data_IF_313541469940
#
_entry.id   IF_313541469940
#
_cell.length_a   1.000
_cell.length_b   1.000
_cell.length_c   1.000
_cell.angle_alpha   90.00
_cell.angle_beta   90.00
_cell.angle_gamma   90.00
#
_symmetry.space_group_name_H-M   'P 1'
#
loop_
_entity.id
_entity.type
_entity.pdbx_description
1 polymer ?
#
# COMPACT_ATOMS: atom_id res chain seq x y z
N UNK A 1 -7.09 -21.30 -4.33
CA UNK A 1 -8.19 -21.88 -4.70
C UNK A 1 -7.88 -23.21 -3.23
N UNK A 2 -7.07 -24.06 -3.05
CA UNK A 2 -6.85 -24.90 -2.05
C UNK A 2 -6.59 -24.38 -0.52
N UNK A 3 -5.80 -23.47 -1.05
CA UNK A 3 -5.69 -22.50 0.60
C UNK A 3 -7.21 -22.58 1.23
N UNK A 4 -8.04 -21.48 0.07
CA UNK A 4 -9.13 -21.17 0.85
C UNK A 4 -10.27 -21.92 0.80
N UNK A 5 -10.05 -23.10 -0.08
CA UNK A 5 -11.06 -24.43 0.49
C UNK A 5 -10.90 -25.12 2.08
N UNK A 6 -9.64 -24.70 2.01
CA UNK A 6 -9.28 -25.30 3.90
C UNK A 6 -9.53 -24.43 4.84
N UNK A 7 -9.45 -22.94 4.16
CA UNK A 7 -10.56 -22.29 5.37
C UNK A 7 -11.35 -21.79 6.04
N UNK A 8 -12.56 -21.97 4.52
CA UNK A 8 -14.10 -22.35 4.24
C UNK A 8 -13.76 -24.20 5.48
N UNK A 9 -13.28 -25.06 5.35
CA UNK A 9 -13.74 -26.04 5.84
C UNK A 9 -13.60 -25.65 7.51
N UNK A 10 -12.11 -25.18 8.21
CA UNK A 10 -11.78 -25.01 9.09
C UNK A 10 -12.60 -23.94 10.20
N UNK A 11 -13.18 -22.80 9.59
CA UNK A 11 -13.18 -22.06 10.21
C UNK A 11 -15.09 -21.76 9.55
N UNK A 12 -16.09 -21.49 10.61
CA UNK A 12 -17.28 -20.56 10.39
C UNK A 12 -17.01 -19.36 9.83
N UNK A 13 -17.44 -19.13 8.33
CA UNK A 13 -17.11 -17.82 8.22
C UNK A 13 -18.68 -16.73 7.94
N UNK A 14 -19.43 -17.49 8.36
CA UNK A 14 -21.05 -16.90 8.05
C UNK A 14 -21.20 -15.79 8.91
N UNK A 15 -20.29 -15.82 9.98
CA UNK A 15 -20.69 -14.54 11.16
C UNK A 15 -19.58 -13.52 10.85
N UNK A 16 -18.36 -13.47 9.40
CA UNK A 16 -17.80 -12.10 9.62
C UNK A 16 -18.05 -11.20 9.23
N UNK A 17 -17.91 -10.25 9.21
CA UNK A 17 -18.22 -8.59 9.03
C UNK A 17 -17.42 -8.50 7.88
N UNK A 18 -16.11 -9.05 7.58
CA UNK A 18 -15.27 -8.76 6.82
C UNK A 18 -14.55 -9.53 6.38
N UNK A 19 -14.27 -10.76 4.97
CA UNK A 19 -12.93 -11.48 4.47
C UNK A 19 -11.92 -10.78 4.07
N UNK A 20 -10.85 -9.91 4.44
CA UNK A 20 -9.81 -9.66 3.78
C UNK A 20 -8.85 -10.57 3.35
N UNK A 21 -8.31 -10.32 2.38
CA UNK A 21 -6.84 -10.67 1.67
C UNK A 21 -6.04 -10.04 1.20
N UNK A 22 -4.92 -9.94 1.99
CA UNK A 22 -3.80 -9.53 1.30
C UNK A 22 -2.81 -10.00 -0.35
N UNK A 23 -3.64 -9.63 -1.41
CA UNK A 23 -3.19 -9.64 -2.95
C UNK A 23 -1.91 -9.04 -2.56
N UNK A 24 -1.21 -8.28 -2.32
CA UNK A 24 0.14 -7.67 -2.16
C UNK A 24 0.65 -7.33 -3.43
N UNK A 25 1.82 -7.85 -4.06
CA UNK A 25 2.10 -6.98 -5.02
C UNK A 25 1.75 -7.25 -6.42
N UNK A 26 1.29 -6.37 -7.11
CA UNK A 26 0.50 -5.97 -8.39
C UNK A 26 1.18 -7.47 -8.98
N UNK A 27 2.80 -7.44 -9.62
CA UNK A 27 3.38 -8.11 -10.67
C UNK A 27 2.86 -9.90 -9.76
N UNK A 28 2.28 -10.21 -8.90
CA UNK A 28 1.79 -11.36 -8.36
C UNK A 28 0.31 -11.67 -8.66
N UNK A 29 -0.31 -10.48 -8.66
CA UNK A 29 -2.00 -10.03 -8.57
C UNK A 29 -2.35 -10.55 -10.36
N UNK A 30 -2.98 -11.36 -10.41
CA UNK A 30 -3.42 -12.12 -11.69
C UNK A 30 -5.61 -11.38 -11.92
N UNK A 31 -6.25 -11.84 -12.80
CA UNK A 31 -7.53 -11.81 -13.05
C UNK A 31 -8.31 -13.18 -12.56
N UNK A 32 -7.64 -14.61 -12.44
CA UNK A 32 -7.57 -15.92 -12.54
C UNK A 32 -7.71 -15.66 -10.38
N UNK A 33 -6.48 -15.18 -10.16
CA UNK A 33 -6.73 -15.41 -8.53
C UNK A 33 -7.86 -14.51 -8.05
N UNK A 34 -7.91 -13.09 -8.66
CA UNK A 34 -9.16 -12.44 -8.19
C UNK A 34 -10.43 -13.07 -8.32
N UNK A 35 -10.73 -13.68 -9.30
CA UNK A 35 -12.00 -14.41 -9.45
C UNK A 35 -11.88 -15.33 -8.78
N UNK A 36 -10.94 -16.63 -8.29
CA UNK A 36 -10.61 -17.51 -7.18
C UNK A 36 -11.14 -16.41 -5.73
N UNK A 37 -10.49 -15.34 -5.72
CA UNK A 37 -10.57 -14.56 -4.08
C UNK A 37 -12.02 -14.38 -4.33
N UNK A 38 -12.97 -14.25 -4.89
CA UNK A 38 -14.27 -13.48 -5.08
C UNK A 38 -15.01 -14.29 -5.06
N UNK A 39 -14.68 -15.38 -5.47
CA UNK A 39 -15.53 -17.35 -5.75
C UNK A 39 -15.76 -17.32 -4.16
N UNK A 40 -14.96 -17.28 -3.22
CA UNK A 40 -14.21 -17.65 -2.40
C UNK A 40 -15.26 -16.67 -0.85
N UNK A 41 -15.47 -15.68 -0.94
CA UNK A 41 -16.49 -14.37 -0.99
C UNK A 41 -15.36 -13.59 0.17
N UNK A 42 -14.20 -13.28 -1.05
CA UNK A 42 -13.34 -11.84 -0.40
C UNK A 42 -14.34 -10.84 -0.53
N UNK A 43 -14.49 -10.20 0.62
CA UNK A 43 -14.55 -8.93 0.35
C UNK A 43 -13.78 -7.78 0.28
N UNK A 44 -12.23 -7.66 0.74
CA UNK A 44 -11.86 -6.75 0.63
C UNK A 44 -9.92 -7.70 0.36
N UNK A 45 -9.16 -6.79 -0.99
CA UNK A 45 -8.42 -6.95 -1.06
C UNK A 45 -7.26 -5.81 -0.91
N UNK A 46 -6.05 -6.32 -0.43
CA UNK A 46 -4.99 -5.00 -0.89
C UNK A 46 -3.80 -5.37 -2.17
N UNK A 47 -4.04 -4.18 -2.30
CA UNK A 47 -2.82 -3.82 -3.46
C UNK A 47 -1.70 -3.01 -3.19
N UNK A 48 -0.84 -3.62 -2.97
CA UNK A 48 0.70 -3.08 -2.38
C UNK A 48 1.65 -1.89 -3.24
N UNK A 49 0.93 -0.82 -4.06
CA UNK A 49 2.35 -0.32 -5.09
C UNK A 49 3.57 0.21 -4.33
N UNK A 50 3.18 0.32 -3.08
CA UNK A 50 4.53 1.03 -2.53
C UNK A 50 4.81 2.68 -2.48
N UNK A 51 5.03 2.72 -3.74
CA UNK A 51 5.47 4.02 -5.09
C UNK A 51 4.78 3.98 -6.30
N UNK A 52 4.17 4.89 -6.77
CA UNK A 52 4.06 5.35 -8.35
C UNK A 52 5.61 6.18 -8.89
N UNK A 53 6.23 5.80 -8.56
CA UNK A 53 7.45 6.18 -9.48
C UNK A 53 8.22 4.76 -9.49
N UNK A 54 8.29 4.13 -11.01
CA UNK A 54 8.82 4.00 -11.24
C UNK A 54 10.62 3.32 -11.13
N UNK A 55 11.16 4.78 -11.06
CA UNK A 55 12.56 4.57 -10.65
C UNK A 55 13.02 4.50 -8.55
N UNK A 56 11.90 4.58 -8.19
CA UNK A 56 11.89 4.48 -7.30
C UNK A 56 11.86 2.54 -7.27
N UNK A 57 10.60 2.58 -7.44
CA UNK A 57 9.97 1.03 -7.60
C UNK A 57 11.49 0.29 -8.23
N UNK A 58 12.20 0.79 -8.70
CA UNK A 58 13.38 0.11 -9.48
C UNK A 58 14.62 0.05 -8.46
N UNK A 59 14.47 0.84 -7.78
CA UNK A 59 15.53 1.13 -6.60
C UNK A 59 15.43 0.20 -5.35
N UNK A 60 14.05 0.02 -5.14
CA UNK A 60 13.81 -1.08 -3.65
C UNK A 60 14.01 -2.42 -4.37
N UNK A 61 13.91 -2.79 -5.84
CA UNK A 61 13.65 -4.16 -6.02
C UNK A 61 12.78 -4.88 -6.54
N UNK A 62 11.45 -3.70 -6.57
CA UNK A 62 10.18 -4.00 -7.08
C UNK A 62 10.50 -4.21 -8.63
N UNK A 63 9.64 -5.23 -9.04
CA UNK A 63 9.69 -5.57 -10.68
C UNK A 63 8.47 -5.25 -11.20
N UNK A 64 7.37 -3.93 -10.39
CA UNK A 64 6.07 -3.83 -10.82
C UNK A 64 6.03 -2.33 -11.57
N UNK A 65 5.77 -2.16 -12.60
CA UNK A 65 5.57 -0.33 -12.32
C UNK A 65 4.11 0.87 -12.06
N UNK A 66 4.32 1.63 -12.17
CA UNK A 66 3.22 2.14 -11.90
C UNK A 66 1.58 1.84 -12.32
N UNK A 67 2.28 1.64 -13.80
CA UNK A 67 1.23 1.44 -14.91
C UNK A 67 0.39 -0.56 -14.56
N UNK A 68 1.31 -0.90 -14.34
CA UNK A 68 1.19 -2.39 -13.40
C UNK A 68 -0.02 -2.29 -12.27
N UNK A 69 0.35 -1.17 -11.75
CA UNK A 69 -0.76 -1.04 -10.50
C UNK A 69 -2.11 -0.89 -11.23
N UNK A 70 -2.03 0.30 -11.84
CA UNK A 70 -3.10 0.97 -12.49
C UNK A 70 -3.78 -0.37 -13.01
N UNK A 71 -3.41 -0.77 -13.91
CA UNK A 71 -3.74 -2.44 -14.54
C UNK A 71 -4.46 -3.40 -13.90
N UNK A 72 -4.12 -3.64 -12.50
CA UNK A 72 -3.98 -4.58 -11.72
C UNK A 72 -5.17 -4.12 -10.84
N UNK A 73 -5.50 -2.92 -10.23
CA UNK A 73 -6.62 -2.24 -9.24
C UNK A 73 -7.49 -2.09 -10.62
N UNK A 74 -7.84 -1.53 -11.73
CA UNK A 74 -8.65 -2.14 -13.06
C UNK A 74 -9.27 -2.91 -12.98
N UNK A 75 -8.30 -4.48 -13.24
CA UNK A 75 -8.74 -6.14 -13.26
C UNK A 75 -9.67 -5.77 -12.05
N UNK A 76 -9.30 -5.68 -10.67
CA UNK A 76 -9.71 -5.91 -9.28
C UNK A 76 -11.33 -5.46 -9.31
N UNK A 77 -11.40 -3.81 -10.19
CA UNK A 77 -12.68 -3.72 -10.37
C UNK A 77 -13.61 -4.37 -11.10
N UNK A 78 -13.14 -4.77 -11.84
CA UNK A 78 -13.90 -5.61 -13.05
C UNK A 78 -14.60 -6.99 -12.66
N UNK A 79 -13.50 -7.81 -11.22
CA UNK A 79 -13.71 -8.40 -11.03
C UNK A 79 -15.15 -8.54 -10.23
N UNK A 80 -15.26 -7.03 -9.55
CA UNK A 80 -16.34 -6.40 -8.59
C UNK A 80 -15.26 -6.71 -7.33
N UNK A 81 -14.63 -6.10 -7.02
CA UNK A 81 -14.11 -5.62 -5.83
C UNK A 81 -14.20 -4.39 -5.53
N UNK A 82 -15.23 -4.26 -4.55
CA UNK A 82 -15.72 -2.71 -4.16
C UNK A 82 -14.73 -2.56 -2.81
N UNK A 83 -14.08 -3.09 -2.30
CA UNK A 83 -13.13 -2.45 -1.11
C UNK A 83 -11.75 -3.14 -1.06
N UNK A 84 -10.91 -2.15 -1.59
CA UNK A 84 -9.92 -2.01 -1.89
C UNK A 84 -8.67 -1.01 -1.29
N UNK A 85 -8.38 -1.64 -0.37
CA UNK A 85 -6.93 -0.73 0.14
C UNK A 85 -5.71 -0.72 -0.62
N UNK A 86 -4.81 0.27 -0.62
CA UNK A 86 -3.59 0.56 -1.49
C UNK A 86 -2.25 0.73 -0.68
N UNK A 87 -1.70 0.21 -0.14
CA UNK A 87 -0.11 0.65 0.53
C UNK A 87 0.70 1.57 -0.36
N UNK A 88 1.56 2.11 0.53
CA UNK A 88 2.23 2.98 0.12
C UNK A 88 3.12 3.37 1.30
N UNK A 89 4.85 3.62 0.82
CA UNK A 89 5.35 4.09 1.58
C UNK A 89 6.07 5.34 1.61
N UNK A 90 6.18 6.21 3.09
CA UNK A 90 7.08 6.95 3.13
C UNK A 90 8.46 6.90 3.14
N UNK A 91 9.47 7.82 2.82
CA UNK A 91 10.85 7.92 3.07
C UNK A 91 11.42 6.46 2.03
N UNK A 92 10.75 6.13 1.46
CA UNK A 92 11.59 4.98 0.21
C UNK A 92 13.34 5.57 -0.19
N UNK A 93 14.22 4.75 -0.58
CA UNK A 93 15.45 5.24 -0.69
C UNK A 93 14.95 5.68 -2.19
N UNK A 94 15.88 7.02 -2.54
CA UNK A 94 15.40 7.78 -4.00
C UNK A 94 14.10 8.49 -4.11
N UNK A 95 12.79 8.46 -3.17
CA UNK A 95 11.95 9.19 -3.19
C UNK A 95 12.25 10.29 -2.43
N UNK A 96 11.28 11.76 -3.07
CA UNK A 96 11.21 12.68 -2.74
C UNK A 96 10.05 13.24 -1.88
N UNK A 97 9.81 14.29 -1.07
CA UNK A 97 8.59 14.79 -0.97
C UNK A 97 7.58 15.08 -2.66
N UNK A 98 7.95 15.71 -3.50
CA UNK A 98 7.61 16.01 -4.50
C UNK A 98 6.71 14.34 -5.17
N UNK A 99 7.79 13.57 -5.60
CA UNK A 99 7.67 12.35 -6.04
C UNK A 99 6.69 11.71 -5.19
N UNK A 100 6.60 11.82 -3.98
CA UNK A 100 5.87 11.24 -3.10
C UNK A 100 4.16 11.47 -2.73
N UNK A 101 4.15 12.75 -3.19
CA UNK A 101 2.88 13.72 -3.63
C UNK A 101 2.42 13.58 -4.75
N UNK A 102 3.17 13.18 -5.75
CA UNK A 102 2.50 12.48 -7.05
C UNK A 102 1.82 11.02 -7.26
N UNK A 103 2.55 10.55 -5.91
CA UNK A 103 2.35 9.01 -5.45
C UNK A 103 0.83 8.87 -5.20
N UNK A 104 0.75 9.92 -3.65
CA UNK A 104 -0.84 10.66 -3.59
C UNK A 104 -1.52 10.80 -4.45
N UNK A 105 -1.54 11.49 -5.46
CA UNK A 105 -2.41 11.88 -6.13
C UNK A 105 -2.60 10.88 -7.33
N UNK A 106 -1.99 10.00 -7.85
CA UNK A 106 -2.22 8.73 -8.39
C UNK A 106 -3.26 7.93 -7.61
N UNK A 107 -2.71 7.73 -6.62
CA UNK A 107 -3.48 7.01 -5.39
C UNK A 107 -4.94 7.72 -5.46
N UNK A 108 -5.60 8.99 -5.35
CA UNK A 108 -6.22 9.71 -5.22
C UNK A 108 -7.55 9.46 -5.93
N UNK A 109 -6.35 9.77 -7.61
CA UNK A 109 -7.55 9.66 -8.78
C UNK A 109 -7.96 8.23 -9.10
N UNK A 110 -7.72 6.88 -8.60
CA UNK A 110 -7.98 5.41 -8.41
C UNK A 110 -8.98 5.43 -7.08
N UNK A 111 -9.17 6.20 -6.72
CA UNK A 111 -10.36 6.38 -5.50
C UNK A 111 -10.32 5.39 -4.74
N UNK A 112 -9.46 4.28 -4.44
CA UNK A 112 -9.96 3.24 -3.49
C UNK A 112 -10.19 3.63 -2.16
N UNK A 113 -11.20 2.69 -1.78
CA UNK A 113 -11.78 2.71 -0.21
C UNK A 113 -11.17 3.10 1.05
N UNK A 114 -9.89 2.61 0.71
CA UNK A 114 -8.67 2.76 1.67
C UNK A 114 -6.73 3.34 1.39
N UNK A 115 -6.82 3.88 1.97
CA UNK A 115 -4.98 4.17 1.50
C UNK A 115 -4.16 4.26 3.14
N UNK A 116 -3.55 3.07 2.60
CA UNK A 116 -1.91 2.94 3.91
C UNK A 116 -1.19 3.47 4.02
N UNK A 117 -0.66 4.86 4.38
CA UNK A 117 0.65 5.14 4.74
C UNK A 117 1.65 4.47 5.10
N UNK A 118 2.38 3.41 5.06
CA UNK A 118 3.64 3.53 5.88
C UNK A 118 4.75 4.33 6.00
N UNK A 119 5.52 4.39 7.06
CA UNK A 119 6.79 4.68 6.77
C UNK A 119 8.32 3.63 7.22
N UNK A 120 9.10 4.14 6.59
CA UNK A 120 10.50 3.10 6.31
C UNK A 120 10.94 3.01 8.03
N UNK A 121 10.85 2.41 8.81
CA UNK A 121 11.90 2.46 9.44
C UNK A 121 13.46 2.03 9.75
N UNK A 122 14.16 3.33 10.13
CA UNK A 122 15.26 3.49 9.88
C UNK A 122 15.99 2.42 10.60
N UNK A 123 16.92 0.78 10.61
CA UNK A 123 17.84 -0.15 11.22
C UNK A 123 18.26 0.46 12.26
N UNK A 124 18.12 0.27 13.46
CA UNK A 124 19.39 0.72 14.19
C UNK A 124 20.53 -0.02 14.06
N UNK A 125 21.54 0.56 13.42
CA UNK A 125 23.44 0.43 13.26
C UNK A 125 23.78 0.56 12.36
N UNK A 126 23.07 2.00 11.32
CA UNK A 126 24.06 2.81 10.22
C UNK A 126 24.69 3.47 11.18
N UNK A 127 26.42 3.32 10.47
CA UNK A 127 27.60 4.03 10.95
C UNK A 127 27.25 5.67 11.12
N UNK A 128 27.83 6.08 12.41
CA UNK A 128 27.82 7.45 12.59
C UNK A 128 28.25 8.49 11.92
N UNK A 129 28.53 8.35 10.43
CA UNK A 129 29.05 9.17 9.78
C UNK A 129 27.93 9.62 8.57
N UNK A 130 26.69 9.34 9.06
CA UNK A 130 25.71 9.74 8.13
C UNK A 130 24.64 10.42 9.31
N UNK A 131 24.75 11.29 9.81
CA UNK A 131 24.28 12.07 10.91
C UNK A 131 23.07 13.30 9.82
N UNK A 132 23.99 13.79 8.95
CA UNK A 132 23.22 14.86 8.30
C UNK A 132 22.16 14.08 7.50
N UNK A 133 23.13 13.07 6.57
CA UNK A 133 22.21 12.56 5.65
C UNK A 133 20.66 11.48 6.41
N UNK A 134 20.85 11.07 7.61
CA UNK A 134 19.77 10.73 8.52
C UNK A 134 18.72 11.53 9.12
N UNK A 135 18.97 13.13 8.95
CA UNK A 135 18.13 14.23 9.86
C UNK A 135 17.74 14.55 8.26
N UNK A 136 18.43 14.61 7.36
CA UNK A 136 17.83 14.98 5.77
C UNK A 136 16.37 14.18 5.42
N UNK A 137 16.43 12.87 5.49
CA UNK A 137 15.94 11.85 5.42
C UNK A 137 14.88 11.88 6.39
N UNK A 138 14.36 12.15 7.84
CA UNK A 138 13.96 12.23 8.62
C UNK A 138 13.01 13.56 8.55
N UNK A 139 13.41 14.20 8.04
CA UNK A 139 12.56 15.75 7.63
C UNK A 139 11.90 15.80 6.40
N UNK A 140 12.22 15.07 5.27
CA UNK A 140 11.76 14.66 4.27
C UNK A 140 10.18 13.10 4.38
N UNK A 141 10.60 12.61 5.43
CA UNK A 141 9.29 11.55 5.71
C UNK A 141 8.30 12.48 6.70
N UNK A 142 8.33 13.38 7.35
CA UNK A 142 7.73 13.96 7.99
C UNK A 142 7.03 14.52 6.93
N UNK A 143 8.02 15.69 5.90
CA UNK A 143 7.25 16.41 5.08
C UNK A 143 5.80 15.47 3.78
N UNK A 144 6.40 14.33 3.74
CA UNK A 144 5.39 13.18 3.18
C UNK A 144 4.64 12.36 3.89
N UNK A 145 4.82 12.82 5.24
CA UNK A 145 3.61 12.32 6.05
C UNK A 145 2.42 13.93 5.99
N UNK A 146 3.09 14.63 6.40
CA UNK A 146 1.92 16.22 6.25
C UNK A 146 1.59 16.13 4.58
N UNK A 147 2.13 16.22 3.76
CA UNK A 147 1.36 15.98 2.48
C UNK A 147 0.43 14.83 2.70
N UNK A 148 0.86 13.77 2.68
CA UNK A 148 0.11 12.40 2.44
C UNK A 148 -1.39 13.04 3.54
N UNK A 149 -1.52 13.45 4.58
CA UNK A 149 -2.41 13.87 5.70
C UNK A 149 -3.29 15.31 5.45
N UNK A 150 -2.96 15.91 4.37
CA UNK A 150 -3.20 17.17 3.98
C UNK A 150 -4.31 16.87 3.17
N UNK A 151 -3.50 15.87 1.49
CA UNK A 151 -3.99 15.54 0.07
C UNK A 151 -5.24 14.42 0.96
N UNK A 152 -5.31 13.31 1.44
CA UNK A 152 -6.22 12.67 1.99
C UNK A 152 -7.05 13.30 2.77
N UNK A 153 -7.12 14.46 3.51
CA UNK A 153 -8.58 14.58 4.23
C UNK A 153 -8.96 15.78 3.66
N UNK A 154 -8.08 16.79 2.74
CA UNK A 154 -8.71 16.99 1.76
C UNK A 154 -9.59 16.41 0.57
N UNK A 155 -9.50 15.05 -0.04
CA UNK A 155 -10.51 14.21 -0.89
C UNK A 155 -11.69 13.56 0.67
N UNK A 156 -11.67 13.68 1.52
CA UNK A 156 -12.76 13.00 2.59
C UNK A 156 -12.27 12.10 2.85
N UNK A 157 -10.99 11.68 2.65
CA UNK A 157 -10.20 10.41 3.65
C UNK A 157 -10.38 10.73 5.26
N UNK A 158 -10.62 10.08 6.09
CA UNK A 158 -10.92 9.95 7.05
C UNK A 158 -10.05 8.95 8.16
N UNK A 159 -8.95 9.49 8.67
CA UNK A 159 -7.56 8.51 9.61
C UNK A 159 -8.64 7.62 10.32
N UNK A 160 -8.65 6.90 10.66
CA UNK A 160 -9.24 5.84 11.43
C UNK A 160 -8.42 4.58 12.24
N UNK A 161 -6.92 4.24 11.88
CA UNK A 161 -6.03 3.64 12.47
C UNK A 161 -4.41 4.47 12.54
N UNK A 162 -3.87 4.28 13.62
CA UNK A 162 -3.03 5.32 13.56
C UNK A 162 -1.98 4.17 14.70
N UNK A 163 -0.80 3.19 13.78
CA UNK A 163 0.09 3.11 15.04
C UNK A 163 1.39 3.67 15.14
N UNK A 164 2.31 3.45 16.36
CA UNK A 164 3.91 3.84 16.40
C UNK A 164 4.79 2.82 15.76
N UNK A 165 5.76 3.47 14.86
CA UNK A 165 6.84 2.67 14.88
C UNK A 165 7.42 2.83 16.07
N UNK A 166 7.73 1.33 16.73
CA UNK A 166 9.18 1.40 17.62
C UNK A 166 10.23 2.20 17.22
N UNK A 167 11.34 2.79 17.68
CA UNK A 167 12.42 2.94 16.63
C UNK A 167 12.48 4.42 16.05
N UNK A 168 11.27 4.82 16.06
CA UNK A 168 11.76 6.14 15.89
C UNK A 168 11.37 7.45 16.56
N UNK A 169 12.95 7.96 17.03
CA UNK A 169 13.02 8.95 18.16
C UNK A 169 13.79 9.79 17.26
#
# INVERSE_FOLDING_TARGET
DRLLRNVHQAFDLHALEEFTVEAGRPDTITREKLTVLKKYGVDRISINPQSMNDAVLEGIGRHHSAQDVLDRYQTAREVGFSAINMDTIAGLDGDTPESFAHTIDMLLELNPENITVHTLAAKRGADQHDRAHNAQKQDDVRQMLEIASQKLTAAGYVPYYLYRQKFMA
#
